data_IF_436101322262
#
_entry.id   IF_436101322262
#
_cell.length_a   1.000
_cell.length_b   1.000
_cell.length_c   1.000
_cell.angle_alpha   90.00
_cell.angle_beta   90.00
_cell.angle_gamma   90.00
#
_symmetry.space_group_name_H-M   'P 1'
#
loop_
_entity.id
_entity.type
_entity.pdbx_description
1 polymer ?
#
# COMPACT_ATOMS: atom_id res chain seq x y z
N UNK A 1 16.37 32.68 -1.05
CA UNK A 1 15.12 31.91 -1.57
C UNK A 1 15.08 30.17 -0.78
N UNK A 2 14.23 30.43 0.06
CA UNK A 2 14.21 28.69 0.93
C UNK A 2 12.82 28.46 0.78
N UNK A 3 11.79 28.45 -0.04
CA UNK A 3 10.21 27.67 0.40
C UNK A 3 10.46 26.46 -0.14
N UNK A 4 11.45 26.34 -0.94
CA UNK A 4 10.94 25.02 -1.48
C UNK A 4 11.27 23.06 -0.28
N UNK A 5 12.08 24.13 0.54
CA UNK A 5 12.43 22.79 1.47
C UNK A 5 11.31 22.24 2.85
N UNK A 6 10.80 23.82 2.91
CA UNK A 6 9.81 23.16 4.39
C UNK A 6 8.27 22.74 3.42
N UNK A 7 8.29 23.11 2.43
CA UNK A 7 6.76 22.11 1.50
C UNK A 7 6.97 20.93 1.12
N UNK A 8 8.66 20.31 1.04
CA UNK A 8 8.95 19.15 0.79
C UNK A 8 8.94 18.34 1.96
N UNK A 9 9.20 18.93 3.21
CA UNK A 9 9.10 18.53 4.72
C UNK A 9 7.96 18.26 5.14
N UNK A 10 6.52 19.05 4.68
CA UNK A 10 5.20 18.77 5.18
C UNK A 10 4.62 17.61 4.49
N UNK A 11 5.49 17.57 3.10
CA UNK A 11 4.59 16.61 2.26
C UNK A 11 4.94 15.53 2.70
N UNK A 12 5.96 15.48 2.94
CA UNK A 12 6.76 13.38 3.28
C UNK A 12 6.41 13.38 5.20
N UNK A 13 6.11 14.37 5.89
CA UNK A 13 5.17 14.14 6.55
C UNK A 13 3.56 13.63 6.72
N UNK A 14 2.87 14.23 5.67
CA UNK A 14 1.37 13.85 5.32
C UNK A 14 1.85 12.81 4.49
N UNK A 15 2.68 11.92 4.06
CA UNK A 15 2.73 11.00 3.39
C UNK A 15 2.83 9.42 4.56
N UNK A 16 3.97 10.10 5.46
CA UNK A 16 4.61 9.22 6.42
C UNK A 16 3.46 9.11 7.57
N UNK A 17 2.62 10.13 7.70
CA UNK A 17 1.15 9.87 8.78
C UNK A 17 0.13 9.12 7.72
N UNK A 18 -0.10 9.12 6.06
CA UNK A 18 -1.22 8.38 5.69
C UNK A 18 -0.61 6.96 5.59
N UNK A 19 0.59 6.48 5.65
CA UNK A 19 1.04 5.21 5.43
C UNK A 19 1.14 4.86 7.18
N UNK A 20 1.08 5.29 8.18
CA UNK A 20 1.30 5.47 9.39
C UNK A 20 -0.64 5.38 9.91
N UNK A 21 -1.23 5.35 9.19
CA UNK A 21 -2.70 5.62 10.01
C UNK A 21 -3.25 4.45 9.15
N UNK A 22 -2.91 4.39 7.90
CA UNK A 22 -3.57 2.88 6.86
C UNK A 22 -2.98 1.95 8.02
N UNK A 23 -1.71 1.39 8.41
CA UNK A 23 -1.62 -0.21 8.99
C UNK A 23 -2.22 0.84 10.09
N UNK A 24 -2.60 1.28 10.71
CA UNK A 24 -2.89 1.72 12.27
C UNK A 24 -4.50 1.30 12.11
N UNK A 25 -4.54 1.58 11.01
CA UNK A 25 -6.23 1.35 10.99
C UNK A 25 -6.92 -0.27 10.47
N UNK A 26 -5.33 -0.69 9.58
CA UNK A 26 -5.73 -2.08 9.19
C UNK A 26 -5.75 -3.35 10.38
N UNK A 27 -4.52 -2.64 10.97
CA UNK A 27 -4.71 -3.38 12.64
C UNK A 27 -5.52 -3.23 13.35
N UNK A 28 -6.48 -2.06 13.35
CA UNK A 28 -7.30 -1.79 14.58
C UNK A 28 -8.48 -2.86 13.76
N UNK A 29 -8.72 -3.01 12.78
CA UNK A 29 -9.58 -3.68 11.73
C UNK A 29 -9.73 -5.18 12.17
N UNK A 30 -8.14 -5.52 12.19
CA UNK A 30 -7.60 -6.90 11.87
C UNK A 30 -8.25 -7.07 13.66
N UNK A 31 -7.87 -6.31 14.50
CA UNK A 31 -8.00 -6.86 15.98
C UNK A 31 -9.34 -7.01 16.17
N UNK A 32 -10.67 -5.65 15.75
CA UNK A 32 -12.16 -5.95 16.25
C UNK A 32 -12.02 -6.72 15.64
N UNK A 33 -12.19 -7.43 13.96
CA UNK A 33 -12.69 -8.87 13.50
C UNK A 33 -11.83 -9.99 13.77
N UNK A 34 -10.90 -9.91 15.08
CA UNK A 34 -10.51 -10.99 15.59
C UNK A 34 -9.87 -12.28 14.07
N UNK A 35 -8.66 -11.40 13.73
CA UNK A 35 -7.88 -11.56 12.49
C UNK A 35 -6.94 -11.30 12.48
N UNK A 36 -6.13 -10.44 13.06
CA UNK A 36 -4.82 -10.52 13.65
C UNK A 36 -3.83 -11.85 13.48
N UNK A 37 -3.54 -12.38 12.63
CA UNK A 37 -3.12 -13.70 12.62
C UNK A 37 -1.62 -13.34 12.13
N UNK A 38 -0.43 -13.73 12.08
CA UNK A 38 0.74 -13.48 11.25
C UNK A 38 0.66 -14.01 9.90
N UNK A 39 -0.76 -14.63 9.20
CA UNK A 39 -1.02 -14.68 7.79
C UNK A 39 -1.35 -13.70 7.08
N UNK A 40 -2.16 -12.63 8.39
CA UNK A 40 -2.78 -11.66 7.72
C UNK A 40 -1.94 -9.92 7.37
N UNK A 41 -1.25 -10.02 8.69
CA UNK A 41 -0.12 -9.43 8.44
C UNK A 41 0.84 -9.83 7.53
N UNK A 42 1.44 -10.83 7.01
CA UNK A 42 2.01 -10.97 5.81
C UNK A 42 1.45 -10.98 4.49
N UNK A 43 0.16 -11.02 4.66
CA UNK A 43 -0.78 -10.80 3.53
C UNK A 43 -0.75 -8.75 2.79
N UNK A 44 -0.88 -8.14 4.19
CA UNK A 44 -0.57 -6.31 4.19
C UNK A 44 0.49 -6.39 3.65
N UNK A 45 1.93 -7.09 4.25
CA UNK A 45 3.10 -6.51 3.73
C UNK A 45 3.10 -6.87 2.13
N UNK A 46 2.55 -8.09 1.86
CA UNK A 46 2.71 -8.76 0.58
C UNK A 46 1.86 -7.47 -0.26
N UNK A 47 0.63 -6.94 -0.44
CA UNK A 47 -0.31 -6.48 -0.98
C UNK A 47 0.57 -4.96 -1.25
N UNK A 48 1.40 -4.47 -0.15
CA UNK A 48 2.23 -3.13 0.11
C UNK A 48 3.44 -3.18 -0.76
N UNK A 49 4.31 -4.07 0.10
CA UNK A 49 5.73 -4.65 -0.87
C UNK A 49 5.34 -4.70 -3.00
N UNK A 50 4.08 -5.70 -2.77
CA UNK A 50 3.76 -5.47 -4.68
C UNK A 50 3.14 -4.64 -4.99
N UNK A 51 2.22 -3.88 -4.30
CA UNK A 51 2.51 -2.41 -4.77
C UNK A 51 3.41 -1.14 -5.23
N UNK A 52 4.20 -0.70 -4.17
CA UNK A 52 5.59 -0.46 -4.34
C UNK A 52 6.29 -0.50 -5.58
N UNK A 53 6.53 -2.12 -5.41
CA UNK A 53 7.18 -2.81 -6.86
C UNK A 53 6.78 -2.66 -8.02
N UNK A 54 5.20 -2.92 -8.04
CA UNK A 54 4.43 -2.55 -9.40
C UNK A 54 4.69 -1.21 -9.64
N UNK A 55 4.58 -0.38 -8.85
CA UNK A 55 4.25 1.00 -9.30
C UNK A 55 5.43 1.50 -10.10
N UNK A 56 6.45 0.91 -9.57
CA UNK A 56 8.17 1.06 -10.54
C UNK A 56 8.42 0.35 -11.74
N UNK A 57 8.54 -0.91 -11.77
CA UNK A 57 8.13 -1.60 -12.63
C UNK A 57 6.84 -1.21 -14.34
N UNK A 58 5.82 -0.63 -13.59
CA UNK A 58 4.91 -0.50 -14.19
C UNK A 58 5.39 0.71 -15.27
N UNK A 59 6.17 1.72 -14.39
CA UNK A 59 6.81 2.78 -14.92
C UNK A 59 8.21 2.27 -15.77
N UNK A 60 8.68 1.58 -15.08
CA UNK A 60 9.58 0.92 -15.95
C UNK A 60 9.57 0.33 -17.65
N UNK A 61 8.14 -0.29 -17.11
CA UNK A 61 8.06 -1.00 -18.74
C UNK A 61 7.31 0.09 -19.74
N UNK A 62 6.41 1.06 -18.81
CA UNK A 62 5.70 1.73 -19.96
C UNK A 62 6.32 2.69 -20.75
N UNK A 63 7.84 3.16 -19.86
CA UNK A 63 8.96 3.88 -20.55
C UNK A 63 10.08 3.35 -20.88
N UNK A 64 9.90 2.31 -21.40
CA UNK A 64 11.05 1.38 -22.15
C UNK A 64 12.15 1.50 -21.30
N UNK A 65 12.33 1.73 -19.84
CA UNK A 65 13.15 1.49 -19.34
C UNK A 65 13.88 2.91 -18.87
N UNK A 66 13.42 4.13 -19.63
CA UNK A 66 14.58 5.53 -19.15
C UNK A 66 14.08 6.58 -18.39
N UNK A 67 12.84 6.39 -17.45
CA UNK A 67 11.90 7.07 -16.67
C UNK A 67 12.02 6.64 -15.24
N UNK A 68 12.37 7.92 -14.85
CA UNK A 68 12.46 7.66 -13.11
C UNK A 68 11.08 8.29 -12.73
N UNK A 69 10.31 7.04 -12.57
CA UNK A 69 8.33 7.80 -11.70
C UNK A 69 7.82 6.43 -11.18
N UNK A 70 6.83 7.12 -10.82
CA UNK A 70 5.69 5.42 -10.59
C UNK A 70 4.42 5.77 -10.72
N UNK A 71 3.70 4.72 -11.52
CA UNK A 71 2.99 4.36 -11.74
C UNK A 71 1.66 4.14 -11.16
N UNK A 72 0.26 4.69 -10.97
CA UNK A 72 -0.60 4.50 -9.94
C UNK A 72 -1.83 3.32 -10.70
N UNK A 73 -1.43 2.46 -11.81
CA UNK A 73 -1.96 1.54 -12.68
C UNK A 73 -1.20 0.30 -12.15
N UNK A 74 0.60 0.45 -12.17
CA UNK A 74 1.61 -0.53 -11.54
C UNK A 74 1.28 -0.80 -10.48
N UNK A 75 1.06 0.01 -9.53
CA UNK A 75 1.00 -0.26 -8.18
C UNK A 75 -0.04 -0.72 -7.59
N UNK A 76 -1.43 -0.37 -8.41
CA UNK A 76 -2.83 -1.18 -8.01
C UNK A 76 -2.64 -2.41 -8.49
N UNK A 77 -2.30 -2.63 -10.03
CA UNK A 77 -2.40 -4.15 -10.14
C UNK A 77 -0.89 -5.06 -9.62
N UNK A 78 0.16 -4.69 -9.38
CA UNK A 78 0.73 -5.28 -8.23
C UNK A 78 0.60 -5.21 -6.88
N UNK A 79 -0.38 -4.56 -6.62
CA UNK A 79 -0.85 -4.57 -5.07
C UNK A 79 -1.46 -6.12 -4.81
N UNK A 80 -2.73 -5.72 -5.85
CA UNK A 80 -3.69 -6.89 -6.17
C UNK A 80 -3.12 -8.15 -6.61
N UNK A 81 -2.62 -8.21 -7.06
CA UNK A 81 -1.43 -9.58 -7.81
C UNK A 81 -1.00 -10.25 -6.93
N UNK A 82 -0.27 -9.47 -6.06
CA UNK A 82 0.46 -9.77 -4.56
C UNK A 82 -0.45 -10.60 -3.75
N UNK A 83 -1.27 -9.82 -3.60
CA UNK A 83 -2.43 -10.17 -2.33
C UNK A 83 -3.04 -11.52 -2.79
N UNK A 84 -3.19 -11.37 -4.06
CA UNK A 84 -3.79 -12.64 -4.65
C UNK A 84 -2.66 -14.16 -4.83
N UNK A 85 -1.50 -13.94 -4.65
CA UNK A 85 -0.49 -14.65 -4.64
C UNK A 85 -0.29 -15.40 -3.16
N UNK A 86 -0.24 -13.78 -2.50
CA UNK A 86 -0.31 -14.49 -0.86
C UNK A 86 -0.91 -15.01 -0.65
N UNK A 87 -2.48 -14.95 -1.07
CA UNK A 87 -3.76 -15.48 -0.45
C UNK A 87 -3.21 -17.41 -0.60
N UNK A 88 -2.99 -17.35 -1.74
CA UNK A 88 -2.86 -18.70 -2.72
C UNK A 88 -1.60 -19.75 -1.87
N UNK A 89 -0.78 -18.86 -1.26
CA UNK A 89 0.53 -19.38 -0.91
C UNK A 89 0.44 -19.68 0.22
N UNK A 90 -0.47 -18.88 1.45
CA UNK A 90 -0.73 -18.92 2.59
C UNK A 90 -2.13 -20.33 2.87
N UNK A 91 -2.49 -20.44 2.08
CA UNK A 91 -4.12 -21.11 2.33
C UNK A 91 -5.07 -20.23 2.62
N UNK A 92 -5.65 -18.78 2.18
CA UNK A 92 -6.03 -18.39 3.20
C UNK A 92 -7.82 -18.40 2.26
N UNK A 93 -8.30 -19.04 2.16
CA UNK A 93 -9.78 -18.58 1.69
C UNK A 93 -10.90 -17.62 1.71
N UNK A 94 -10.89 -17.38 2.98
CA UNK A 94 -12.19 -15.90 3.41
C UNK A 94 -11.40 -14.45 3.16
N UNK A 95 -12.54 -13.87 2.67
CA UNK A 95 -12.73 -12.85 2.57
C UNK A 95 -11.73 -11.81 3.27
N UNK A 96 -10.53 -10.90 2.78
CA UNK A 96 -10.08 -10.04 3.53
C UNK A 96 -9.76 -8.62 2.51
N UNK A 97 -10.57 -8.39 1.82
CA UNK A 97 -10.55 -7.03 1.10
C UNK A 97 -11.07 -5.87 2.02
N UNK A 98 -11.99 -6.16 2.46
CA UNK A 98 -12.50 -4.87 3.71
C UNK A 98 -11.42 -4.25 4.87
N UNK A 99 -10.98 -5.00 5.25
CA UNK A 99 -9.82 -4.36 5.92
C UNK A 99 -8.82 -3.89 5.01
N UNK A 100 -8.28 -3.94 3.91
CA UNK A 100 -7.89 -3.13 2.67
C UNK A 100 -8.69 -2.04 1.99
N UNK A 101 -9.85 -2.12 1.95
CA UNK A 101 -10.59 -1.20 1.66
C UNK A 101 -10.39 0.31 2.61
N UNK A 102 -10.75 -0.15 4.07
CA UNK A 102 -11.28 0.86 4.86
C UNK A 102 -9.55 1.51 5.41
N UNK A 103 -8.59 0.90 5.71
CA UNK A 103 -7.44 0.82 5.67
C UNK A 103 -6.64 1.87 4.60
N UNK A 104 -6.72 1.77 3.03
CA UNK A 104 -6.58 2.56 2.25
C UNK A 104 -7.28 4.13 1.87
N UNK A 105 -8.37 3.76 2.50
CA UNK A 105 -9.38 5.12 2.14
C UNK A 105 -9.15 6.02 3.33
N UNK A 106 -8.41 5.37 4.47
CA UNK A 106 -8.02 6.33 5.41
C UNK A 106 -6.54 6.59 5.60
N UNK A 107 -5.93 5.77 4.63
CA UNK A 107 -4.12 6.46 4.09
C UNK A 107 -4.83 7.53 3.04
N UNK A 108 -5.16 7.57 2.11
CA UNK A 108 -5.47 8.83 1.33
C UNK A 108 -6.06 9.87 1.88
N UNK A 109 -6.99 9.93 3.07
CA UNK A 109 -7.61 11.17 3.08
C UNK A 109 -6.27 11.81 3.52
N UNK A 110 -5.48 11.18 4.45
CA UNK A 110 -4.15 12.11 4.96
C UNK A 110 -3.36 12.27 3.73
N UNK A 111 -3.04 11.39 3.12
CA UNK A 111 -2.01 11.55 2.00
C UNK A 111 -1.92 12.80 0.93
N UNK A 112 -3.58 13.37 0.58
CA UNK A 112 -3.99 13.76 -0.52
C UNK A 112 -4.35 15.39 -0.03
#
# INVERSE_FOLDING_TARGET
MPPLLAENRLAVAFYAAGYLLGVAVFALMARRRRLSTMGIWLLSFAGLAGGLAGANLGQWLGSGGTSAGKTILGGIAGGYLSVIVAKRLLGLHRPTGDLFAVALSAGEAVGR
#
